data_IF_574085101821
#
_entry.id   IF_574085101821
#
_cell.length_a   1.000
_cell.length_b   1.000
_cell.length_c   1.000
_cell.angle_alpha   90.00
_cell.angle_beta   90.00
_cell.angle_gamma   90.00
#
_symmetry.space_group_name_H-M   'P 1'
#
loop_
_entity.id
_entity.type
_entity.pdbx_description
1 polymer ?
#
# COMPACT_ATOMS: atom_id res chain seq x y z
N UNK A 1 4.02 9.85 1.23
CA UNK A 1 4.06 10.13 -0.07
C UNK A 1 4.18 8.31 -0.56
N UNK A 2 4.09 7.75 -1.33
CA UNK A 2 4.10 6.06 -1.57
C UNK A 2 5.62 5.95 -1.61
N UNK A 3 6.49 7.07 -1.92
CA UNK A 3 8.26 6.82 -1.64
C UNK A 3 8.38 6.80 -0.20
N UNK A 4 7.58 7.08 0.28
CA UNK A 4 7.97 6.97 2.29
C UNK A 4 7.94 5.97 2.73
N UNK A 5 6.82 4.43 1.48
CA UNK A 5 6.57 3.15 2.03
C UNK A 5 7.60 2.12 1.65
N UNK A 6 9.26 2.56 1.27
CA UNK A 6 10.30 1.73 1.08
C UNK A 6 9.71 0.70 -0.32
N UNK A 7 8.77 1.11 -1.20
CA UNK A 7 8.52 0.23 -2.40
C UNK A 7 9.95 0.64 -3.69
N UNK A 8 9.28 -0.89 -4.03
CA UNK A 8 10.38 -1.28 -5.32
C UNK A 8 10.02 0.21 -6.37
N UNK A 9 11.22 0.83 -7.45
CA UNK A 9 10.93 1.62 -8.09
C UNK A 9 10.23 1.37 -9.30
N UNK A 10 9.74 0.04 -9.48
CA UNK A 10 9.09 -0.61 -10.26
C UNK A 10 7.13 -0.27 -10.15
N UNK A 11 7.62 -0.69 -9.03
CA UNK A 11 5.80 0.04 -8.16
C UNK A 11 5.51 1.13 -7.88
N UNK A 12 6.54 1.96 -7.69
CA UNK A 12 6.11 3.68 -7.99
C UNK A 12 5.93 4.07 -8.68
N UNK A 13 6.74 3.30 -10.47
CA UNK A 13 6.12 3.97 -11.62
C UNK A 13 4.72 3.66 -12.05
N UNK A 14 4.14 2.01 -11.45
CA UNK A 14 3.04 1.61 -11.48
C UNK A 14 1.95 2.57 -11.22
N UNK A 15 2.16 2.67 -9.68
CA UNK A 15 1.26 3.70 -9.47
C UNK A 15 1.02 5.55 -9.57
N UNK A 16 2.33 5.91 -10.30
CA UNK A 16 2.35 7.02 -10.77
C UNK A 16 1.64 7.17 -12.39
N UNK A 17 1.48 6.05 -12.72
CA UNK A 17 1.08 5.55 -14.16
C UNK A 17 -0.39 5.24 -13.97
N UNK A 18 -0.85 5.13 -13.21
CA UNK A 18 -2.09 4.85 -12.77
C UNK A 18 -2.89 6.29 -12.08
N UNK A 19 -1.98 7.42 -11.43
CA UNK A 19 -2.18 8.29 -10.87
C UNK A 19 -2.69 8.35 -9.43
N UNK A 20 -1.99 7.35 -8.92
CA UNK A 20 -1.88 6.87 -7.64
C UNK A 20 -0.74 7.98 -6.98
N UNK A 21 -0.91 8.99 -6.17
CA UNK A 21 -0.09 9.86 -6.09
C UNK A 21 0.12 9.69 -4.68
N UNK A 22 -0.71 9.72 -3.90
CA UNK A 22 -0.47 9.65 -2.56
C UNK A 22 -1.61 8.30 -1.77
N UNK A 23 -1.14 7.53 -0.85
CA UNK A 23 -1.36 6.35 -0.05
C UNK A 23 -2.54 7.27 1.01
N UNK A 24 -3.39 6.40 0.61
CA UNK A 24 -4.72 6.89 1.75
C UNK A 24 -4.43 6.30 3.45
N UNK A 25 -4.83 6.68 4.51
CA UNK A 25 -4.75 6.27 5.53
C UNK A 25 -4.85 4.71 6.55
N UNK A 26 -5.53 3.51 5.29
CA UNK A 26 -5.44 2.62 6.02
C UNK A 26 -4.15 1.91 4.96
N UNK A 27 -3.73 2.34 4.20
CA UNK A 27 -2.73 2.06 2.89
C UNK A 27 -1.10 2.21 3.76
N UNK A 28 -0.97 3.78 4.56
CA UNK A 28 -0.12 3.75 5.38
C UNK A 28 0.13 3.14 6.48
N UNK A 29 -1.31 3.17 7.22
CA UNK A 29 -1.13 2.28 8.37
C UNK A 29 -0.45 0.63 8.27
N UNK A 30 -0.83 0.01 7.47
CA UNK A 30 -1.39 -1.18 7.04
C UNK A 30 -0.21 -1.86 6.28
N UNK A 31 0.81 -1.13 5.23
CA UNK A 31 1.93 -1.57 4.42
C UNK A 31 2.83 -2.10 4.91
N UNK A 32 3.47 -0.61 5.87
CA UNK A 32 5.12 -1.56 6.57
C UNK A 32 4.67 -3.03 7.38
N UNK A 33 3.58 -2.58 8.32
CA UNK A 33 3.40 -3.82 8.94
C UNK A 33 3.30 -5.14 8.27
N UNK A 34 2.52 -5.01 6.68
CA UNK A 34 2.03 -6.21 6.56
C UNK A 34 3.73 -6.54 5.18
N UNK A 35 4.62 -5.95 4.79
CA UNK A 35 5.81 -5.95 4.19
C UNK A 35 6.73 -6.44 5.63
N UNK A 36 6.76 -6.31 6.75
CA UNK A 36 7.33 -6.66 8.18
C UNK A 36 6.84 -8.36 8.25
N UNK A 37 5.66 -8.93 7.22
CA UNK A 37 5.24 -10.33 7.45
C UNK A 37 3.91 -10.96 8.59
N UNK A 38 3.65 -9.28 9.30
CA UNK A 38 2.71 -10.01 10.50
C UNK A 38 1.53 -9.93 9.87
N UNK A 39 0.48 -10.88 10.69
CA UNK A 39 -0.86 -11.02 10.71
C UNK A 39 -1.83 -9.85 10.73
N UNK A 40 -2.66 -9.37 10.04
CA UNK A 40 -3.28 -8.07 10.36
C UNK A 40 -4.68 -8.31 10.36
N UNK A 41 -5.86 -7.58 11.76
CA UNK A 41 -6.48 -7.63 11.07
C UNK A 41 -6.92 -6.30 10.55
N UNK A 42 -7.82 -5.87 9.69
CA UNK A 42 -7.87 -4.29 9.82
C UNK A 42 -9.54 -3.99 9.01
N UNK A 43 -10.25 -2.61 9.68
CA UNK A 43 -11.45 -2.49 9.74
C UNK A 43 -11.02 -1.08 9.44
N UNK A 44 -11.90 -0.85 8.33
CA UNK A 44 -12.29 0.85 7.67
C UNK A 44 -13.36 0.69 6.66
N UNK A 45 -13.59 1.57 6.28
CA UNK A 45 -14.73 1.55 4.93
C UNK A 45 -14.81 1.05 3.53
N UNK A 46 -15.82 1.13 3.19
CA UNK A 46 -15.60 1.09 1.69
C UNK A 46 -15.28 1.90 0.75
N UNK A 47 -14.34 1.93 -0.10
CA UNK A 47 -13.35 3.22 -1.01
C UNK A 47 -12.09 3.04 -0.04
N UNK A 48 -12.06 2.90 0.98
CA UNK A 48 -11.07 3.64 2.00
C UNK A 48 -9.56 3.34 1.13
N UNK A 49 -9.55 1.89 -0.20
CA UNK A 49 -8.33 2.24 -0.37
C UNK A 49 -7.78 0.73 0.15
N UNK A 50 -8.28 0.08 0.54
CA UNK A 50 -8.37 -1.47 1.48
C UNK A 50 -7.68 -2.45 0.50
N UNK A 51 -7.96 -2.45 -0.59
CA UNK A 51 -8.05 -3.69 -1.76
C UNK A 51 -6.35 -3.17 -2.12
N UNK A 52 -5.81 -1.99 -2.66
CA UNK A 52 -4.52 -1.73 -2.96
C UNK A 52 -3.77 -1.98 -1.32
N UNK A 53 -4.03 -1.83 -0.40
CA UNK A 53 -3.30 -1.85 0.90
C UNK A 53 -2.49 -3.03 1.29
N UNK A 54 -3.90 -4.51 0.94
CA UNK A 54 -3.24 -5.39 0.83
C UNK A 54 -2.55 -5.87 -0.63
N UNK A 55 -2.55 -5.64 -1.49
CA UNK A 55 -2.43 -6.55 -2.68
C UNK A 55 -0.58 -5.34 -3.03
N UNK A 56 -0.02 -4.51 -1.97
CA UNK A 56 1.23 -3.36 -2.64
C UNK A 56 2.32 -4.45 -1.90
N UNK A 57 1.58 -4.87 -0.81
CA UNK A 57 3.07 -6.00 -0.13
C UNK A 57 3.10 -7.46 -0.87
N UNK A 58 1.82 -7.69 -1.46
CA UNK A 58 1.81 -8.68 -2.56
C UNK A 58 3.34 -8.39 -3.69
N UNK A 59 2.97 -7.43 -4.01
CA UNK A 59 3.67 -6.98 -5.24
C UNK A 59 5.23 -6.32 -5.40
N UNK A 60 5.36 -6.10 -3.82
CA UNK A 60 6.77 -6.11 -3.32
C UNK A 60 7.75 -6.90 -3.38
N UNK A 61 7.22 -8.20 -3.19
CA UNK A 61 8.08 -9.31 -3.00
C UNK A 61 8.38 -9.91 -4.66
#
# INVERSE_FOLDING_TARGET
MFSDLSLHKALLRSLEGLGLVEPTPVQLALVPAAMEGADLRVTAETGSGKTLAFLLPLFQR
#
